data_IF_755476173877
#
_entry.id   IF_755476173877
#
_cell.length_a   1.000
_cell.length_b   1.000
_cell.length_c   1.000
_cell.angle_alpha   90.00
_cell.angle_beta   90.00
_cell.angle_gamma   90.00
#
_symmetry.space_group_name_H-M   'P 1'
#
loop_
_entity.id
_entity.type
_entity.pdbx_description
1 polymer ?
#
# COMPACT_ATOMS: atom_id res chain seq x y z
N UNK A 1 -15.70 18.99 -2.25
CA UNK A 1 -15.78 18.37 -3.86
C UNK A 1 -13.96 18.21 -4.56
N UNK A 2 -13.38 19.32 -4.11
CA UNK A 2 -12.23 19.13 -4.98
C UNK A 2 -10.78 17.85 -5.06
N UNK A 3 -10.92 17.30 -3.34
CA UNK A 3 -9.80 16.76 -3.32
C UNK A 3 -10.52 15.45 -3.77
N UNK A 4 -11.54 14.56 -4.20
CA UNK A 4 -12.19 13.59 -4.55
C UNK A 4 -11.72 13.52 -6.13
N UNK A 5 -12.13 14.37 -6.83
CA UNK A 5 -11.73 14.67 -8.21
C UNK A 5 -10.25 14.59 -8.55
N UNK A 6 -9.66 15.04 -7.25
CA UNK A 6 -7.97 14.84 -8.05
C UNK A 6 -7.48 13.55 -7.67
N UNK A 7 -7.82 12.80 -6.55
CA UNK A 7 -7.40 11.47 -6.16
C UNK A 7 -7.79 10.46 -7.44
N UNK A 8 -8.97 10.93 -8.05
CA UNK A 8 -9.42 9.77 -9.44
C UNK A 8 -8.68 10.01 -10.36
N UNK A 9 -8.02 11.30 -10.82
CA UNK A 9 -6.61 11.66 -11.48
C UNK A 9 -6.09 11.29 -11.50
N UNK A 10 -4.96 11.27 -10.08
CA UNK A 10 -3.91 10.80 -9.92
C UNK A 10 -4.13 9.22 -9.91
N UNK A 11 -5.17 8.39 -9.76
CA UNK A 11 -5.23 6.82 -9.76
C UNK A 11 -5.02 6.54 -11.24
N UNK A 12 -6.02 7.73 -11.97
CA UNK A 12 -5.34 6.84 -13.59
C UNK A 12 -3.82 7.63 -13.99
N UNK A 13 -3.64 8.23 -13.30
CA UNK A 13 -2.45 8.75 -14.03
C UNK A 13 -1.48 7.47 -13.91
N UNK A 14 -1.32 7.28 -12.44
CA UNK A 14 -0.06 6.42 -12.10
C UNK A 14 -0.52 4.76 -12.50
N UNK A 15 -1.87 4.38 -12.90
CA UNK A 15 -2.51 2.94 -12.77
C UNK A 15 -1.52 2.25 -13.60
N UNK A 16 -0.80 2.39 -14.43
CA UNK A 16 0.02 1.52 -15.18
C UNK A 16 1.02 1.43 -14.38
N UNK A 17 1.83 2.72 -13.67
CA UNK A 17 3.04 2.50 -13.10
C UNK A 17 2.73 1.68 -11.96
N UNK A 18 1.38 1.55 -11.30
CA UNK A 18 1.07 1.29 -9.94
C UNK A 18 0.84 -0.98 -10.63
N UNK A 19 0.14 -1.06 -11.46
CA UNK A 19 0.02 -1.96 -12.00
C UNK A 19 1.20 -3.09 -11.80
N UNK A 20 2.40 -2.71 -12.79
CA UNK A 20 3.61 -3.06 -12.56
C UNK A 20 4.69 -3.59 -11.61
N UNK A 21 4.20 -2.48 -10.02
CA UNK A 21 4.77 -2.58 -9.48
C UNK A 21 4.63 -4.14 -8.51
N UNK A 22 2.72 -3.93 -8.23
CA UNK A 22 2.29 -5.02 -7.88
C UNK A 22 2.19 -6.41 -8.69
N UNK A 23 2.31 -6.30 -9.47
CA UNK A 23 2.99 -7.54 -10.72
C UNK A 23 4.13 -8.25 -9.77
N UNK A 24 5.52 -6.81 -9.76
CA UNK A 24 6.44 -7.74 -9.57
C UNK A 24 6.30 -8.12 -8.07
N UNK A 25 5.44 -7.25 -7.24
CA UNK A 25 5.79 -7.84 -6.02
C UNK A 25 5.29 -9.39 -5.84
N UNK A 26 3.62 -9.10 -6.69
CA UNK A 26 3.49 -10.55 -6.63
C UNK A 26 4.12 -11.82 -7.10
N UNK A 27 4.63 -11.82 -7.99
CA UNK A 27 5.72 -12.91 -8.80
C UNK A 27 6.90 -13.24 -7.82
N UNK A 28 7.04 -11.74 -6.46
CA UNK A 28 8.21 -12.06 -5.27
C UNK A 28 7.68 -13.08 -4.20
N UNK A 29 6.52 -13.32 -4.24
CA UNK A 29 5.72 -14.08 -2.99
C UNK A 29 5.98 -15.21 -3.31
N UNK A 30 6.09 -16.31 -2.07
CA UNK A 30 6.42 -17.49 -1.75
C UNK A 30 4.95 -18.33 -2.71
N UNK A 31 4.79 -19.10 -3.16
CA UNK A 31 3.74 -20.32 -3.60
C UNK A 31 2.95 -20.96 -2.34
N UNK A 32 2.56 -20.37 -1.77
CA UNK A 32 1.69 -20.75 -0.92
C UNK A 32 0.93 -19.75 0.08
N UNK A 33 -0.15 -19.82 0.44
CA UNK A 33 -1.22 -18.69 0.94
C UNK A 33 0.28 -17.98 2.16
N UNK A 34 0.03 -15.93 1.52
CA UNK A 34 1.13 -15.31 1.65
C UNK A 34 0.29 -14.03 2.33
N UNK A 35 0.58 -13.47 3.55
CA UNK A 35 0.15 -12.82 4.45
C UNK A 35 0.49 -10.86 3.73
N UNK A 36 -0.35 -10.31 3.33
CA UNK A 36 0.21 -9.04 2.99
C UNK A 36 -0.99 -7.99 3.98
N UNK A 37 0.25 -7.04 4.22
CA UNK A 37 -0.42 -5.71 4.63
C UNK A 37 -0.49 -4.55 4.02
N UNK A 38 -1.57 -4.07 4.16
CA UNK A 38 -1.41 -2.73 3.34
C UNK A 38 -1.91 -1.42 4.36
N UNK A 39 -0.87 -0.79 4.47
CA UNK A 39 -0.77 0.28 5.73
C UNK A 39 -2.00 2.00 4.97
N UNK A 40 -2.44 2.67 5.79
CA UNK A 40 -3.27 3.61 4.98
C UNK A 40 -4.01 3.06 4.21
N UNK A 41 -4.94 1.86 4.19
CA UNK A 41 -6.12 0.94 3.47
C UNK A 41 -7.14 2.18 2.53
N UNK A 42 -7.33 2.91 3.60
CA UNK A 42 -8.75 3.96 3.58
C UNK A 42 -9.78 2.73 2.35
N UNK A 43 -10.08 3.92 1.81
CA UNK A 43 -11.34 3.50 0.69
C UNK A 43 -11.00 2.19 0.30
N UNK A 44 -9.54 1.73 0.02
CA UNK A 44 -8.82 0.47 -0.79
C UNK A 44 -8.78 1.27 -2.46
N UNK A 45 -8.22 1.27 -2.66
CA UNK A 45 -8.01 2.36 -4.15
C UNK A 45 -7.26 1.03 -4.52
N UNK A 46 -6.56 0.28 -4.06
CA UNK A 46 -5.41 -0.55 -4.78
C UNK A 46 -6.55 -2.04 -5.05
N UNK A 47 -7.51 -1.87 -4.33
CA UNK A 47 -8.54 -3.16 -5.04
C UNK A 47 -8.27 -3.83 -6.45
N UNK A 48 -8.46 -2.71 -7.00
CA UNK A 48 -8.20 -3.43 -8.93
C UNK A 48 -6.69 -4.34 -8.86
N UNK A 49 -5.72 -3.54 -8.56
CA UNK A 49 -4.18 -4.40 -8.35
C UNK A 49 -4.09 -5.49 -8.01
N UNK A 50 -5.17 -6.22 -7.32
CA UNK A 50 -5.16 -7.70 -6.78
C UNK A 50 -5.85 -8.36 -7.59
N UNK A 51 -6.94 -7.85 -8.35
CA UNK A 51 -7.57 -8.32 -9.15
C UNK A 51 -7.12 -8.92 -10.49
N UNK A 52 -8.03 -9.92 -11.31
CA UNK A 52 -7.73 -10.42 -12.16
C UNK A 52 -6.06 -11.25 -12.16
N UNK A 53 -5.35 -11.94 -11.75
CA UNK A 53 -4.44 -12.84 -11.21
C UNK A 53 -4.38 -13.61 -11.43
N UNK A 54 -4.24 -14.58 -12.08
CA UNK A 54 -4.03 -16.39 -11.53
C UNK A 54 -2.33 -16.28 -10.95
N UNK A 55 -2.52 -16.39 -9.79
CA UNK A 55 -1.82 -16.84 -8.71
C UNK A 55 -1.65 -18.19 -8.26
N UNK A 56 -0.79 -18.51 -8.51
CA UNK A 56 -0.50 -19.35 -7.76
C UNK A 56 -0.42 -19.80 -6.40
N UNK A 57 -0.53 -17.82 -6.15
CA UNK A 57 -0.90 -17.63 -4.15
C UNK A 57 -1.94 -17.02 -3.92
N UNK A 58 -2.23 -17.54 -3.03
CA UNK A 58 -3.60 -16.95 -2.03
C UNK A 58 -2.79 -15.77 -1.32
N UNK A 59 -4.10 -14.75 -1.00
CA UNK A 59 -3.98 -13.57 -0.49
C UNK A 59 -4.35 -13.73 0.76
N UNK A 60 -4.07 -13.88 1.98
CA UNK A 60 -4.33 -13.46 3.07
C UNK A 60 -4.39 -11.67 3.12
N UNK A 61 -5.44 -10.86 3.32
CA UNK A 61 -4.81 -9.42 3.06
C UNK A 61 -5.66 -8.87 4.51
N UNK A 62 -5.06 -7.65 5.24
CA UNK A 62 -4.96 -7.30 6.15
C UNK A 62 -4.80 -5.86 5.98
N UNK A 63 -5.73 -5.01 5.82
CA UNK A 63 -5.74 -3.40 6.24
C UNK A 63 -5.31 -2.89 7.69
N UNK A 64 -4.25 -2.08 7.11
CA UNK A 64 -4.46 -1.35 8.42
C UNK A 64 -4.71 0.58 8.21
N UNK A 65 -5.44 0.71 9.06
CA UNK A 65 -5.93 2.05 9.01
C UNK A 65 -6.22 3.39 10.50
N UNK A 66 -6.13 4.19 10.49
CA UNK A 66 -6.44 5.10 11.92
C UNK A 66 -7.90 5.37 12.01
N UNK A 67 -8.95 5.28 10.86
CA UNK A 67 -9.99 5.85 10.64
C UNK A 67 -10.98 4.52 10.67
N UNK A 68 -11.56 3.82 11.62
CA UNK A 68 -12.27 3.01 11.54
C UNK A 68 -13.86 2.45 9.96
N UNK A 69 -13.92 4.43 10.09
CA UNK A 69 -15.23 4.63 9.06
C UNK A 69 -14.72 4.14 7.91
N UNK A 70 -13.36 3.84 7.46
CA UNK A 70 -12.96 3.37 6.08
C UNK A 70 -12.92 1.62 5.80
N UNK A 71 -13.45 1.20 7.12
CA UNK A 71 -13.38 -0.14 6.60
C UNK A 71 -14.97 -0.82 5.58
N UNK A 72 -16.05 0.36 5.91
CA UNK A 72 -17.09 0.17 4.97
C UNK A 72 -16.90 0.03 3.77
N UNK A 73 -15.83 1.62 3.20
CA UNK A 73 -15.51 1.68 1.86
C UNK A 73 -14.35 0.46 1.40
N UNK A 74 -13.41 0.23 2.35
CA UNK A 74 -12.93 -0.88 2.03
C UNK A 74 -13.11 -1.99 1.01
N UNK A 75 -14.05 -2.53 2.19
CA UNK A 75 -15.17 -3.75 1.56
C UNK A 75 -15.67 -3.65 0.65
N UNK A 76 -16.54 -2.39 0.76
CA UNK A 76 -17.42 -1.99 -0.67
C UNK A 76 -16.16 -2.47 -2.27
N UNK A 77 -15.44 -1.68 -2.40
CA UNK A 77 -13.93 -1.36 -3.13
C UNK A 77 -13.42 -3.04 -3.30
N UNK A 78 -13.22 -3.94 -2.36
CA UNK A 78 -12.85 -5.05 -2.85
C UNK A 78 -14.53 -6.14 -3.35
N UNK A 79 -15.35 -5.81 -2.64
CA UNK A 79 -16.42 -6.46 -3.50
C UNK A 79 -16.73 -6.10 -4.76
N UNK A 80 -16.22 -4.63 -5.25
CA UNK A 80 -16.22 -4.50 -6.75
C UNK A 80 -15.11 -4.84 -7.27
N UNK A 81 -14.13 -5.01 -6.92
CA UNK A 81 -12.62 -5.90 -7.82
C UNK A 81 -13.32 -7.56 -7.57
N UNK A 82 -14.35 -7.89 -7.12
CA UNK A 82 -14.58 -9.26 -6.98
C UNK A 82 -13.29 -9.90 -6.36
N UNK A 83 -12.39 -9.38 -5.07
CA UNK A 83 -10.98 -9.90 -4.76
C UNK A 83 -11.71 -11.43 -4.32
N UNK A 84 -12.63 -11.50 -3.35
CA UNK A 84 -12.82 -12.84 -2.11
C UNK A 84 -13.20 -14.06 -3.74
N UNK A 85 -14.07 -13.19 -4.36
CA UNK A 85 -14.57 -13.99 -5.30
C UNK A 85 -14.15 -15.11 -6.44
N UNK A 86 -12.70 -13.67 -6.66
CA UNK A 86 -11.62 -14.70 -7.59
C UNK A 86 -10.92 -15.85 -6.95
N UNK A 87 -10.53 -16.10 -5.51
CA UNK A 87 -10.38 -16.81 -5.09
C UNK A 87 -9.08 -16.60 -4.98
N UNK A 88 -7.99 -15.21 -5.08
CA UNK A 88 -6.80 -14.24 -5.14
C UNK A 88 -6.64 -14.43 -4.04
N UNK A 89 -8.00 -13.79 -3.22
CA UNK A 89 -7.61 -12.89 -1.66
C UNK A 89 -8.55 -14.32 -1.01
N UNK A 90 -7.77 -14.73 -0.25
CA UNK A 90 -8.65 -15.93 0.79
C UNK A 90 -9.29 -15.32 1.72
N UNK A 91 -8.92 -14.09 2.50
CA UNK A 91 -9.60 -13.16 3.53
C UNK A 91 -9.23 -11.50 3.31
N UNK A 92 -10.08 -11.06 3.99
CA UNK A 92 -9.52 -9.54 3.56
C UNK A 92 -9.79 -9.48 5.54
N UNK A 93 -9.05 -8.71 6.15
CA UNK A 93 -9.54 -7.83 7.76
C UNK A 93 -8.71 -6.73 7.43
N UNK A 94 -9.71 -5.80 8.31
CA UNK A 94 -9.95 -3.70 8.33
C UNK A 94 -9.01 -3.90 9.51
N UNK A 95 -8.02 -3.72 9.96
CA UNK A 95 -7.18 -3.25 11.43
C UNK A 95 -7.23 -2.21 12.01
N UNK A 96 -7.96 -1.76 12.88
CA UNK A 96 -7.82 -0.09 13.40
C UNK A 96 -5.92 -0.14 13.96
N UNK A 97 -5.38 0.70 13.41
CA UNK A 97 -4.18 1.08 14.03
C UNK A 97 -3.59 2.33 13.09
N UNK A 98 -2.27 2.37 13.77
CA UNK A 98 -1.86 3.60 13.11
C UNK A 98 -0.31 2.72 12.63
N UNK A 99 0.52 3.43 12.00
CA UNK A 99 1.49 2.81 11.25
C UNK A 99 3.25 2.69 11.80
N UNK A 100 3.06 3.68 12.92
CA UNK A 100 3.79 3.80 14.51
C UNK A 100 3.69 2.58 15.66
N UNK A 101 2.83 2.06 15.28
CA UNK A 101 2.40 1.16 16.14
C UNK A 101 1.30 0.01 15.88
N UNK A 102 1.76 -0.66 14.70
CA UNK A 102 1.35 -1.70 13.86
C UNK A 102 0.65 -2.75 14.56
N UNK A 103 -0.71 -3.54 15.16
CA UNK A 103 -1.06 -4.31 16.00
C UNK A 103 -1.22 -5.53 15.51
N UNK A 104 -0.02 -6.22 15.26
CA UNK A 104 0.57 -6.91 14.43
C UNK A 104 1.46 -7.63 14.77
N UNK A 105 2.28 -9.00 14.82
CA UNK A 105 3.27 -9.24 15.43
C UNK A 105 4.16 -9.48 14.47
N UNK A 106 5.66 -9.20 15.51
CA UNK A 106 6.77 -9.20 14.35
C UNK A 106 6.99 -10.44 13.75
N UNK A 107 7.36 -10.38 12.14
CA UNK A 107 7.82 -11.58 11.66
C UNK A 107 6.63 -12.34 10.92
N UNK A 108 5.49 -11.10 10.97
CA UNK A 108 4.26 -12.13 10.47
C UNK A 108 3.60 -11.77 8.65
N UNK A 109 4.27 -10.79 8.35
CA UNK A 109 4.04 -10.67 6.65
C UNK A 109 5.15 -10.76 6.39
N UNK A 110 4.70 -11.53 4.87
CA UNK A 110 5.38 -12.12 3.71
C UNK A 110 5.39 -10.55 2.63
N UNK A 111 4.57 -9.73 3.18
CA UNK A 111 4.64 -8.37 2.18
C UNK A 111 4.17 -7.03 2.98
N UNK A 112 4.51 -5.94 2.98
CA UNK A 112 3.76 -4.60 3.28
C UNK A 112 4.08 -3.39 2.27
N UNK A 113 2.69 -3.16 1.91
CA UNK A 113 2.52 -2.05 0.63
C UNK A 113 2.16 -1.02 1.38
N UNK A 114 2.62 0.15 1.21
CA UNK A 114 2.23 1.92 1.36
C UNK A 114 2.02 2.13 0.12
N UNK A 115 1.17 2.94 -0.02
CA UNK A 115 1.07 3.93 -1.16
C UNK A 115 0.13 5.60 -0.78
N UNK A 116 0.91 6.43 -0.75
CA UNK A 116 0.59 7.62 0.05
C UNK A 116 0.46 8.03 1.54
N UNK A 117 1.29 6.69 2.05
CA UNK A 117 0.32 6.69 3.54
C UNK A 117 1.66 7.50 4.05
N UNK A 118 2.57 7.15 3.84
CA UNK A 118 4.15 8.14 4.62
C UNK A 118 4.19 9.42 5.07
N UNK A 119 3.81 10.33 4.01
CA UNK A 119 2.95 11.81 4.00
C UNK A 119 2.11 12.13 5.21
N UNK A 120 1.65 11.25 5.47
CA UNK A 120 0.24 11.75 6.47
C UNK A 120 0.57 10.65 8.08
N UNK A 121 1.91 9.96 8.14
CA UNK A 121 2.50 9.53 9.25
C UNK A 121 3.27 10.84 9.96
N UNK A 122 2.60 10.56 11.51
CA UNK A 122 3.77 11.18 12.82
C UNK A 122 5.13 11.04 12.90
N UNK A 123 5.70 10.19 12.60
CA UNK A 123 6.56 9.96 12.49
C UNK A 123 7.03 8.67 11.67
N UNK A 124 7.50 9.31 10.53
CA UNK A 124 8.18 8.06 9.43
C UNK A 124 8.85 7.81 9.78
N UNK A 125 9.84 7.49 10.44
CA UNK A 125 11.10 6.25 11.29
C UNK A 125 10.75 5.54 11.58
N UNK A 126 9.62 5.35 12.65
CA UNK A 126 8.83 4.37 13.45
C UNK A 126 8.03 3.99 13.06
N UNK A 127 7.54 4.49 11.64
CA UNK A 127 6.61 3.78 10.64
C UNK A 127 7.41 2.94 9.59
N UNK A 128 8.65 3.13 9.53
CA UNK A 128 9.55 2.19 8.74
C UNK A 128 10.39 1.03 9.47
N UNK A 129 10.12 1.33 10.78
CA UNK A 129 10.73 0.58 12.22
C UNK A 129 9.54 -0.73 12.26
N UNK A 130 8.10 -0.42 12.13
CA UNK A 130 7.77 -1.13 12.25
C UNK A 130 6.90 -2.00 11.18
N UNK A 131 7.26 -1.28 9.91
CA UNK A 131 7.49 -2.42 8.92
C UNK A 131 7.84 -3.24 8.83
N UNK A 132 9.38 -2.87 9.14
CA UNK A 132 10.65 -3.71 9.37
C UNK A 132 10.43 -5.24 10.37
N UNK A 133 9.77 -4.83 11.33
CA UNK A 133 9.16 -5.85 12.88
C UNK A 133 8.20 -6.85 12.10
N UNK A 134 7.35 -5.74 11.39
CA UNK A 134 6.35 -7.26 11.23
C UNK A 134 6.92 -8.22 9.67
N UNK A 135 7.63 -7.65 9.19
CA UNK A 135 7.64 -8.15 7.62
C UNK A 135 8.89 -9.54 8.15
N UNK A 136 8.50 -10.65 7.46
CA UNK A 136 9.39 -11.93 8.12
C UNK A 136 10.65 -11.81 7.30
N UNK A 137 11.67 -12.76 7.24
CA UNK A 137 12.94 -12.51 6.55
C UNK A 137 12.56 -12.49 5.32
N UNK A 138 13.19 -11.91 4.33
CA UNK A 138 13.53 -11.70 3.05
C UNK A 138 11.92 -11.32 2.29
N UNK A 139 10.63 -10.91 3.64
CA UNK A 139 9.88 -10.25 2.82
C UNK A 139 9.90 -8.81 2.19
N UNK A 140 8.71 -8.40 1.28
CA UNK A 140 9.28 -7.47 1.04
C UNK A 140 8.00 -6.61 0.71
N UNK A 141 9.01 -5.04 0.90
CA UNK A 141 7.93 -3.78 1.36
C UNK A 141 8.13 -3.13 0.05
N UNK A 142 6.78 -2.97 -0.73
CA UNK A 142 6.17 -2.45 -1.95
C UNK A 142 6.01 -0.49 -1.76
N UNK A 143 6.20 0.87 -1.62
CA UNK A 143 6.04 1.86 -1.40
C UNK A 143 5.79 2.79 -3.06
N UNK A 144 4.87 3.84 -2.39
CA UNK A 144 4.69 4.30 -3.50
C UNK A 144 4.42 5.74 -2.88
N UNK A 145 4.84 7.01 -3.23
CA UNK A 145 4.73 7.84 -2.34
C UNK A 145 5.32 8.93 -2.99
N UNK A 146 4.69 10.49 -2.34
CA UNK A 146 5.24 11.20 -2.83
C UNK A 146 6.82 11.89 -1.94
N UNK A 147 7.51 12.20 -3.18
CA UNK A 147 9.00 12.77 -2.83
C UNK A 147 9.29 14.56 -3.31
N UNK A 148 9.78 14.90 -2.72
CA UNK A 148 10.53 16.48 -2.84
C UNK A 148 11.17 15.97 -4.41
N UNK A 149 11.06 17.31 -5.46
CA UNK A 149 11.72 16.79 -6.29
C UNK A 149 13.18 17.69 -6.39
N UNK A 150 14.13 16.73 -7.05
CA UNK A 150 15.62 16.88 -6.56
C UNK A 150 15.97 17.84 -7.67
N UNK A 151 15.32 17.37 -8.94
CA UNK A 151 15.95 17.42 -10.64
C UNK A 151 15.50 19.15 -10.82
N UNK A 152 15.18 19.79 -10.13
CA UNK A 152 14.58 21.59 -10.57
C UNK A 152 14.34 22.13 -8.95
N UNK A 153 15.01 23.03 -9.37
CA UNK A 153 15.33 23.92 -7.85
C UNK A 153 13.48 25.15 -7.83
N UNK A 154 13.19 25.21 -9.24
CA UNK A 154 11.76 25.76 -9.32
C UNK A 154 10.46 24.76 -8.82
N UNK A 155 10.61 23.62 -9.15
CA UNK A 155 9.73 22.48 -8.90
C UNK A 155 9.84 22.64 -7.20
N UNK A 156 10.58 22.14 -6.64
CA UNK A 156 11.38 22.02 -5.18
C UNK A 156 10.54 23.13 -4.66
N UNK A 157 10.99 24.53 -5.06
CA UNK A 157 9.99 25.65 -4.23
C UNK A 157 8.68 25.36 -4.51
N UNK A 158 8.14 25.36 -5.73
CA UNK A 158 6.66 25.13 -5.56
C UNK A 158 5.67 23.71 -4.72
N UNK A 159 6.43 22.98 -4.62
CA UNK A 159 6.49 21.62 -4.15
C UNK A 159 6.35 22.00 -2.09
N UNK A 160 7.51 22.96 -1.99
CA UNK A 160 7.51 23.32 -0.47
C UNK A 160 6.44 24.22 -0.32
N UNK A 161 5.82 24.86 -0.99
CA UNK A 161 4.70 25.84 -0.82
C UNK A 161 3.00 25.13 -1.27
N UNK A 162 3.02 24.06 -1.85
CA UNK A 162 1.99 23.10 -2.41
C UNK A 162 2.22 22.13 -2.03
N UNK A 163 1.36 20.66 -1.41
CA UNK A 163 1.70 19.18 -1.60
C UNK A 163 2.22 18.87 -2.62
N UNK A 164 3.68 18.00 -2.31
CA UNK A 164 4.51 17.25 -3.03
C UNK A 164 4.18 16.40 -4.24
N UNK A 165 4.18 16.57 -5.54
CA UNK A 165 3.46 15.80 -6.71
C UNK A 165 4.46 15.12 -7.20
N UNK A 166 5.55 13.97 -6.80
CA UNK A 166 6.14 12.99 -7.07
C UNK A 166 6.61 11.87 -6.32
N UNK A 167 6.50 10.75 -7.56
CA UNK A 167 6.30 9.80 -6.56
C UNK A 167 7.85 8.93 -6.74
N UNK A 168 8.18 8.16 -5.44
CA UNK A 168 9.32 7.52 -5.43
C UNK A 168 8.60 5.91 -5.33
N UNK A 169 9.29 5.27 -5.94
CA UNK A 169 9.12 4.25 -5.79
C UNK A 169 10.12 3.09 -5.82
N UNK A 170 9.85 2.21 -4.68
CA UNK A 170 11.11 1.24 -4.76
C UNK A 170 10.10 -0.26 -4.29
N UNK A 171 10.79 -1.51 -5.20
CA UNK A 171 10.14 -2.99 -4.75
C UNK A 171 10.95 -3.23 -4.31
N UNK A 172 11.64 -4.13 -3.47
CA UNK A 172 12.50 -4.98 -3.28
C UNK A 172 13.41 -4.30 -2.05
N UNK A 173 13.58 -3.48 -0.99
CA UNK A 173 14.35 -3.57 -0.40
C UNK A 173 14.60 -4.84 0.78
N UNK A 174 15.65 -5.47 0.86
CA UNK A 174 16.22 -6.19 1.99
C UNK A 174 16.39 -4.75 2.97
N UNK A 175 15.53 -4.57 4.13
CA UNK A 175 15.69 -3.86 4.97
C UNK A 175 16.67 -4.79 6.04
N UNK A 176 18.26 -4.45 5.92
CA UNK A 176 19.16 -5.40 6.14
C UNK A 176 19.55 -4.93 7.83
#
# INVERSE_FOLDING_TARGET
LGMATGMADYERAVATEKAVLFDKLFAELPRREAVVVELGMGSFPNAPYYAGRSTATKLDLIGVDPNDSMEKYARRSAEKAELLESGVVSSLRVVHGVAEALPLPSASADAVICTLTLCSVVDQERALAEVRRILKPGGKFLFHEHVLAEASASLASQQRAAPPVHVAVAVGCRLC
#
